data_IF_382862487878
#
_entry.id   IF_382862487878
#
_cell.length_a   1.000
_cell.length_b   1.000
_cell.length_c   1.000
_cell.angle_alpha   90.00
_cell.angle_beta   90.00
_cell.angle_gamma   90.00
#
_symmetry.space_group_name_H-M   'P 1'
#
loop_
_entity.id
_entity.type
_entity.pdbx_description
1 polymer ?
#
# COMPACT_ATOMS: atom_id res chain seq x y z
N UNK A 1 -15.77 0.37 -7.81
CA UNK A 1 -14.75 0.02 -6.99
C UNK A 1 -14.69 1.01 -5.88
N UNK A 2 -15.34 0.43 -4.18
CA UNK A 2 -15.13 1.42 -3.42
C UNK A 2 -13.51 1.74 -3.03
N UNK A 3 -12.79 3.00 -3.76
CA UNK A 3 -11.60 3.64 -4.16
C UNK A 3 -11.15 3.90 -2.65
N UNK A 4 -12.09 3.85 -1.60
CA UNK A 4 -12.22 4.71 -0.26
C UNK A 4 -11.55 3.25 0.48
N UNK A 5 -12.57 2.31 0.40
CA UNK A 5 -12.45 1.21 1.34
C UNK A 5 -10.77 0.66 0.63
N UNK A 6 -10.21 0.73 -0.33
CA UNK A 6 -9.61 -0.06 -0.70
C UNK A 6 -8.25 0.69 -1.13
N UNK A 7 -8.15 2.24 -0.40
CA UNK A 7 -7.09 2.72 -0.35
C UNK A 7 -6.31 3.40 0.92
N UNK A 8 -5.18 2.59 1.24
CA UNK A 8 -4.98 2.63 2.57
C UNK A 8 -4.72 4.25 3.38
N UNK A 9 -4.75 4.99 4.35
CA UNK A 9 -4.94 6.20 4.76
C UNK A 9 -3.43 6.61 4.41
N UNK A 10 -2.22 6.25 4.24
CA UNK A 10 -0.86 6.26 3.75
C UNK A 10 -0.92 6.47 2.22
N UNK A 11 -1.94 6.42 1.59
CA UNK A 11 -2.36 6.62 0.49
C UNK A 11 -1.53 5.12 -0.90
N UNK A 12 -1.39 4.19 -0.41
CA UNK A 12 -1.53 2.74 -0.79
C UNK A 12 -2.51 2.23 -1.25
N UNK A 13 -2.91 1.72 -2.99
CA UNK A 13 -3.99 1.10 -3.54
C UNK A 13 -3.57 -0.43 -3.33
N UNK A 14 -5.00 -1.41 -3.00
CA UNK A 14 -5.18 -2.51 -3.07
C UNK A 14 -5.32 -2.87 -4.52
N UNK A 15 -6.36 -1.92 -5.35
CA UNK A 15 -5.95 -2.58 -6.51
C UNK A 15 -5.13 -2.49 -7.29
N UNK A 16 -3.72 -1.87 -7.27
CA UNK A 16 -2.79 -2.64 -7.94
C UNK A 16 -1.39 -3.81 -7.12
N UNK A 17 -2.13 -4.43 -5.98
CA UNK A 17 -1.61 -4.95 -4.91
C UNK A 17 -1.78 -6.08 -5.22
N UNK A 18 -0.80 -7.44 -5.78
CA UNK A 18 -0.61 -8.59 -5.85
C UNK A 18 -1.33 -9.47 -4.54
N UNK A 19 -0.89 -9.01 -3.68
CA UNK A 19 -1.34 -9.88 -2.52
C UNK A 19 -3.02 -9.93 -2.02
N UNK A 20 -3.46 -8.37 -2.41
CA UNK A 20 -4.86 -7.97 -3.12
C UNK A 20 -5.40 -8.82 -3.52
N UNK A 21 -5.42 -8.86 -4.82
CA UNK A 21 -5.60 -9.33 -5.98
C UNK A 21 -5.79 -10.50 -6.41
N UNK A 22 -4.75 -11.67 -5.91
CA UNK A 22 -4.65 -12.88 -5.55
C UNK A 22 -6.07 -13.59 -5.44
N UNK A 23 -6.76 -13.07 -4.42
CA UNK A 23 -8.15 -13.71 -3.97
C UNK A 23 -8.85 -13.60 -5.85
N UNK A 24 -8.98 -12.91 -6.73
CA UNK A 24 -9.83 -12.43 -8.32
C UNK A 24 -8.46 -12.65 -9.50
N UNK A 25 -7.43 -12.45 -9.56
CA UNK A 25 -7.06 -12.44 -10.23
C UNK A 25 -5.53 -13.51 -10.62
N UNK A 26 -5.50 -14.25 -11.57
CA UNK A 26 -5.26 -15.24 -11.58
C UNK A 26 -3.35 -15.57 -11.64
N UNK A 27 -2.95 -13.94 -12.26
CA UNK A 27 -1.43 -13.84 -12.36
C UNK A 27 -0.87 -13.50 -11.19
N UNK A 28 -1.78 -12.83 -10.22
CA UNK A 28 -1.52 -12.47 -9.41
C UNK A 28 -1.41 -13.50 -8.14
N UNK A 29 -2.37 -14.61 -8.57
CA UNK A 29 -2.07 -15.49 -7.34
C UNK A 29 -1.18 -16.40 -7.57
N UNK A 30 -1.07 -16.63 -8.76
CA UNK A 30 0.66 -17.72 -9.05
C UNK A 30 1.84 -16.74 -8.68
N UNK A 31 1.85 -15.37 -8.53
CA UNK A 31 2.91 -14.19 -8.00
C UNK A 31 3.61 -14.90 -6.84
N UNK A 32 1.98 -14.97 -6.03
CA UNK A 32 1.57 -15.46 -4.65
C UNK A 32 2.32 -16.58 -4.23
N UNK A 33 2.22 -17.48 -5.00
CA UNK A 33 2.10 -19.01 -5.10
C UNK A 33 3.99 -18.92 -4.60
N UNK A 34 4.31 -18.83 -6.09
CA UNK A 34 5.26 -18.63 -6.25
C UNK A 34 6.47 -17.53 -4.70
N UNK A 35 6.56 -16.72 -4.26
CA UNK A 35 6.77 -16.37 -3.11
C UNK A 35 6.33 -17.04 -2.14
N UNK A 36 5.36 -17.67 -2.09
CA UNK A 36 4.94 -18.63 -0.57
C UNK A 36 5.77 -19.71 -0.40
N UNK A 37 6.55 -20.50 -1.66
CA UNK A 37 6.96 -21.22 -2.04
C UNK A 37 8.46 -21.10 -1.46
N UNK A 38 9.06 -20.03 -2.03
CA UNK A 38 10.49 -19.49 -1.96
C UNK A 38 10.58 -18.65 -0.81
N UNK A 39 9.81 -17.93 -0.03
CA UNK A 39 9.93 -17.42 1.31
C UNK A 39 9.62 -18.64 2.55
N UNK A 40 9.24 -19.57 2.34
CA UNK A 40 8.56 -20.74 2.97
C UNK A 40 7.38 -19.90 3.82
N UNK A 41 6.56 -19.01 3.57
CA UNK A 41 5.27 -18.73 4.30
C UNK A 41 4.21 -19.30 3.74
N UNK A 42 3.18 -19.86 4.67
CA UNK A 42 2.08 -20.60 4.32
C UNK A 42 1.10 -19.64 3.26
N UNK A 43 0.53 -20.48 2.21
CA UNK A 43 -0.27 -19.21 1.20
C UNK A 43 -1.41 -18.50 2.08
N UNK A 44 -2.34 -18.78 2.90
CA UNK A 44 -3.18 -17.95 3.42
C UNK A 44 -3.12 -16.92 4.20
N UNK A 45 -1.03 -16.88 4.98
CA UNK A 45 -0.58 -15.82 5.74
C UNK A 45 -0.63 -14.62 4.18
N UNK A 46 -0.55 -14.99 3.39
CA UNK A 46 -0.18 -14.18 2.12
C UNK A 46 -1.35 -13.40 1.24
N UNK A 47 -2.43 -14.22 1.51
CA UNK A 47 -3.41 -14.13 0.71
C UNK A 47 -4.05 -12.25 2.08
N UNK A 48 -4.21 -10.96 1.03
CA UNK A 48 -4.62 -10.24 2.05
C UNK A 48 -5.86 -8.98 1.34
N UNK A 49 -6.25 -8.62 2.32
CA UNK A 49 -8.12 -8.31 2.53
C UNK A 49 -8.23 -6.53 2.41
N UNK A 50 -6.65 -5.95 2.46
CA UNK A 50 -6.57 -4.92 2.39
C UNK A 50 -6.48 -4.04 3.94
N UNK A 51 -5.53 -2.80 4.24
CA UNK A 51 -5.52 -2.29 4.83
C UNK A 51 -7.07 -1.80 6.07
N UNK A 52 -7.50 -1.26 5.77
CA UNK A 52 -9.41 -0.59 5.56
C UNK A 52 -9.51 -2.16 6.65
N UNK A 53 -10.39 -3.33 5.92
CA UNK A 53 -10.66 -4.68 6.36
C UNK A 53 -9.84 -5.59 7.09
N UNK A 54 -8.38 -5.09 7.05
CA UNK A 54 -7.51 -5.47 8.61
C UNK A 54 -7.18 -5.09 9.39
N UNK A 55 -8.08 -3.76 9.65
CA UNK A 55 -7.54 -2.25 10.45
C UNK A 55 -5.96 -1.92 11.21
N UNK A 56 -5.45 -1.78 10.12
CA UNK A 56 -3.48 -1.82 9.79
C UNK A 56 -3.08 -2.97 10.16
N UNK A 57 -3.69 -4.50 10.60
CA UNK A 57 -3.07 -5.77 10.90
C UNK A 57 -2.76 -6.73 9.70
N UNK A 58 -1.77 -6.26 8.63
CA UNK A 58 -1.75 -6.92 8.03
C UNK A 58 -1.06 -8.80 8.01
N UNK A 59 -2.02 -10.00 7.53
CA UNK A 59 -1.83 -10.79 8.16
C UNK A 59 -0.06 -11.32 7.88
N UNK A 60 0.54 -11.08 6.69
CA UNK A 60 2.25 -11.42 6.36
C UNK A 60 3.18 -10.57 7.21
N UNK A 61 2.57 -9.39 7.90
CA UNK A 61 3.40 -8.57 8.45
C UNK A 61 3.46 -9.08 10.09
N UNK A 62 2.03 -9.27 10.91
CA UNK A 62 2.32 -9.88 11.97
C UNK A 62 2.71 -11.25 11.95
N UNK A 63 3.01 -12.16 10.33
CA UNK A 63 3.56 -13.35 10.82
C UNK A 63 5.46 -13.38 10.82
N UNK A 64 5.76 -12.05 10.07
CA UNK A 64 7.37 -11.72 10.02
C UNK A 64 7.59 -10.64 11.44
N UNK A 65 7.04 -9.76 11.66
CA UNK A 65 7.21 -8.57 13.17
C UNK A 65 6.67 -9.28 14.01
N UNK A 66 5.47 -10.39 13.97
CA UNK A 66 4.96 -11.27 15.17
C UNK A 66 3.47 -10.23 15.44
N UNK A 67 2.83 -11.01 16.43
CA UNK A 67 1.49 -10.90 16.90
C UNK A 67 1.37 -9.36 17.32
N UNK A 68 2.37 -8.62 17.64
CA UNK A 68 2.84 -7.38 18.74
C UNK A 68 2.39 -6.25 17.54
N UNK A 69 2.78 -6.48 16.12
CA UNK A 69 3.40 -5.83 15.18
C UNK A 69 1.77 -4.63 14.68
N UNK A 70 2.12 -3.66 14.56
CA UNK A 70 1.08 -2.16 14.42
C UNK A 70 1.80 -1.28 13.50
N UNK A 71 1.45 -0.86 12.31
CA UNK A 71 1.16 -0.30 11.39
C UNK A 71 1.38 1.17 12.26
N UNK A 72 2.40 2.13 12.18
CA UNK A 72 2.41 3.46 12.89
C UNK A 72 1.40 4.42 12.28
N UNK A 73 1.49 4.52 10.79
CA UNK A 73 0.52 5.51 10.26
C UNK A 73 -0.82 4.97 10.36
N UNK A 74 -0.92 4.00 9.92
CA UNK A 74 -2.84 3.59 10.30
C UNK A 74 -3.26 3.52 11.57
N UNK A 75 -2.35 3.62 12.74
CA UNK A 75 -2.87 3.64 14.00
C UNK A 75 -3.12 4.90 14.05
N UNK A 76 -2.19 6.25 14.02
CA UNK A 76 -2.35 7.40 14.31
C UNK A 76 -3.56 8.17 13.38
N UNK A 77 -3.25 7.17 11.63
CA UNK A 77 -5.17 8.01 10.82
C UNK A 77 -6.14 7.50 11.71
N UNK A 78 -6.17 6.20 12.52
CA UNK A 78 -7.30 6.01 13.26
C UNK A 78 -7.92 7.13 14.68
N UNK A 79 -6.59 7.19 14.92
CA UNK A 79 -6.53 7.59 15.95
C UNK A 79 -7.21 9.36 16.46
N UNK A 80 -6.51 10.22 15.14
CA UNK A 80 -7.00 11.33 14.68
C UNK A 80 -8.41 11.54 14.10
N UNK A 81 -8.67 10.19 13.28
CA UNK A 81 -9.94 10.53 12.59
C UNK A 81 -10.09 10.71 11.35
N UNK A 82 -8.75 10.91 10.79
CA UNK A 82 -8.50 11.15 9.25
C UNK A 82 -8.39 9.62 8.23
N UNK A 83 -9.45 10.05 7.19
CA UNK A 83 -9.36 9.28 6.23
C UNK A 83 -8.15 9.22 4.93
N UNK A 84 -7.14 9.89 4.98
CA UNK A 84 -5.83 9.99 4.04
C UNK A 84 -5.38 11.04 5.19
N UNK A 85 -3.60 10.51 4.89
CA UNK A 85 -2.56 11.34 5.98
C UNK A 85 -2.27 12.67 5.26
N UNK A 86 -2.54 12.78 3.73
CA UNK A 86 -2.27 14.17 2.91
C UNK A 86 -3.46 15.01 3.76
N UNK A 87 -4.48 15.41 4.21
CA UNK A 87 -5.44 15.93 4.67
C UNK A 87 -5.11 16.02 6.50
N UNK A 88 -3.90 15.37 7.05
CA UNK A 88 -3.65 16.16 7.92
C UNK A 88 -2.88 17.49 8.36
N UNK A 89 -2.47 18.16 9.13
CA UNK A 89 -1.99 19.50 9.22
C UNK A 89 -0.63 19.54 9.51
N UNK A 90 0.04 18.25 9.92
CA UNK A 90 1.32 17.71 10.39
C UNK A 90 1.53 17.01 8.93
N UNK A 91 0.64 16.96 7.74
CA UNK A 91 1.14 16.49 6.56
C UNK A 91 2.45 16.99 5.64
N UNK A 92 3.69 16.15 4.72
CA UNK A 92 4.15 14.95 5.38
C UNK A 92 4.76 15.04 7.29
N UNK A 93 4.63 13.57 7.42
CA UNK A 93 5.29 13.42 8.66
C UNK A 93 6.13 12.46 8.44
N UNK A 94 6.90 11.92 10.07
CA UNK A 94 7.59 10.79 10.25
C UNK A 94 6.83 9.62 10.12
N UNK A 95 5.96 9.28 9.88
CA UNK A 95 4.85 7.98 9.75
C UNK A 95 5.11 7.59 8.20
N UNK A 96 5.45 8.58 6.91
CA UNK A 96 5.50 8.71 5.69
C UNK A 96 6.81 8.75 5.69
N UNK A 97 7.95 8.51 6.33
CA UNK A 97 9.47 8.48 5.72
C UNK A 97 9.59 7.41 4.68
N UNK A 98 10.05 8.15 3.33
CA UNK A 98 10.38 7.17 2.46
C UNK A 98 12.11 6.54 2.94
N UNK A 99 12.15 5.29 2.83
CA UNK A 99 13.13 4.08 3.00
C UNK A 99 13.84 3.77 1.56
N UNK A 100 15.13 3.81 1.92
CA UNK A 100 16.11 3.54 0.78
C UNK A 100 15.76 1.80 0.56
N UNK A 101 16.17 1.30 1.66
CA UNK A 101 16.13 -0.36 1.79
C UNK A 101 15.02 -0.63 1.42
N UNK A 102 14.44 -2.04 0.73
CA UNK A 102 13.62 -2.60 -0.01
C UNK A 102 13.07 -1.39 -1.00
N UNK A 103 13.57 -0.58 -1.84
CA UNK A 103 12.59 0.37 -2.25
C UNK A 103 12.36 -0.05 -3.65
N UNK A 104 13.16 -1.18 -4.16
CA UNK A 104 13.15 -1.39 -5.76
C UNK A 104 11.61 -2.85 -5.51
N UNK A 105 11.03 -3.08 -4.41
CA UNK A 105 10.42 -3.84 -4.35
C UNK A 105 8.60 -3.92 -3.16
N UNK A 106 9.02 -2.87 -2.36
CA UNK A 106 8.26 -2.25 -1.64
C UNK A 106 7.32 -0.65 -2.40
N UNK A 107 6.43 -0.80 -2.16
CA UNK A 107 5.95 0.83 -2.81
C UNK A 107 5.76 1.91 -1.93
N UNK A 108 6.63 1.73 -0.57
CA UNK A 108 6.49 2.71 0.72
C UNK A 108 6.62 3.86 -0.05
N UNK A 109 7.82 4.12 -0.94
CA UNK A 109 8.33 5.58 -1.27
C UNK A 109 7.32 6.34 -2.25
N UNK A 110 5.98 5.61 -2.68
CA UNK A 110 5.08 6.16 -3.40
C UNK A 110 4.00 6.76 -2.32
N UNK A 111 4.08 6.78 -1.15
CA UNK A 111 2.76 6.88 -0.29
C UNK A 111 2.53 8.63 -0.64
N UNK A 112 3.19 9.52 -0.14
CA UNK A 112 3.51 10.88 -0.28
C UNK A 112 2.71 11.64 -1.17
N UNK A 113 3.42 11.29 -2.67
CA UNK A 113 3.17 11.67 -4.22
C UNK A 113 1.98 11.30 -4.38
N UNK A 114 1.64 9.99 -3.96
CA UNK A 114 -0.09 9.43 -4.41
C UNK A 114 -0.95 10.45 -3.35
N UNK A 115 -0.46 10.61 -1.83
CA UNK A 115 -1.59 11.51 -1.25
C UNK A 115 -1.49 12.67 -1.39
N UNK A 116 -0.27 13.70 -2.27
CA UNK A 116 -0.26 15.01 -2.76
C UNK A 116 -1.71 15.05 -4.04
N UNK A 117 -1.16 13.52 -4.92
CA UNK A 117 -2.04 13.57 -6.01
C UNK A 117 -3.75 13.26 -5.52
N UNK A 118 -4.30 12.53 -4.55
CA UNK A 118 -5.56 12.49 -4.25
C UNK A 118 -6.17 13.61 -3.28
N UNK A 119 -5.23 14.86 -2.69
CA UNK A 119 -5.42 16.33 -2.55
C UNK A 119 -5.36 16.84 -3.65
N UNK A 120 -4.88 16.68 -4.72
CA UNK A 120 -5.14 17.51 -5.65
C UNK A 120 -5.92 17.38 -7.06
N UNK A 121 -6.28 16.39 -7.16
CA UNK A 121 -7.69 15.88 -8.20
C UNK A 121 -8.39 14.69 -7.56
N UNK A 122 -8.67 14.72 -6.04
CA UNK A 122 -9.48 14.01 -5.40
C UNK A 122 -9.33 12.38 -5.61
N UNK A 123 -9.65 11.70 -5.01
CA UNK A 123 -9.52 9.71 -4.70
C UNK A 123 -10.15 9.19 -6.19
N UNK A 124 -11.21 9.32 -6.75
CA UNK A 124 -11.77 8.54 -7.44
C UNK A 124 -10.82 8.81 -8.98
N UNK A 125 -10.36 9.98 -9.53
CA UNK A 125 -9.92 10.71 -10.27
C UNK A 125 -8.40 10.28 -10.18
N UNK A 126 -7.75 9.92 -9.18
CA UNK A 126 -6.49 9.65 -9.17
C UNK A 126 -6.17 8.22 -8.85
N UNK A 127 -7.48 7.71 -8.17
CA UNK A 127 -7.59 5.73 -8.29
C UNK A 127 -7.56 5.32 -10.06
N UNK A 128 -8.46 5.70 -10.89
CA UNK A 128 -8.96 5.51 -12.24
C UNK A 128 -7.63 5.91 -12.99
N UNK A 129 -6.78 7.31 -12.90
CA UNK A 129 -5.95 7.45 -14.07
C UNK A 129 -4.32 7.71 -13.32
N UNK A 130 -4.25 8.05 -12.11
CA UNK A 130 -2.49 7.84 -11.66
C UNK A 130 -2.33 6.96 -10.83
N UNK A 131 -2.90 6.16 -9.98
CA UNK A 131 -2.13 5.31 -9.21
C UNK A 131 -1.36 3.95 -9.85
N UNK A 132 -1.76 3.46 -10.82
CA UNK A 132 -1.62 2.54 -11.83
C UNK A 132 -0.33 2.94 -12.27
N UNK A 133 -0.19 4.39 -12.95
CA UNK A 133 0.66 4.91 -13.58
C UNK A 133 1.91 5.05 -12.72
N UNK A 134 1.56 5.97 -11.30
CA UNK A 134 3.02 6.08 -10.34
C UNK A 134 3.51 4.89 -10.29
N UNK A 135 2.66 3.56 -9.81
CA UNK A 135 3.54 2.40 -9.58
C UNK A 135 4.55 2.02 -11.05
N UNK A 136 3.45 2.02 -12.13
CA UNK A 136 4.77 1.46 -13.18
C UNK A 136 5.80 2.42 -13.60
N UNK A 137 5.46 3.53 -12.91
CA UNK A 137 6.88 4.67 -13.38
C UNK A 137 7.82 4.39 -12.55
N UNK A 138 7.72 4.40 -11.14
CA UNK A 138 8.63 3.99 -9.88
C UNK A 138 9.33 2.51 -9.88
N UNK A 139 8.47 1.64 -10.29
CA UNK A 139 9.32 0.64 -10.25
C UNK A 139 9.73 -0.05 -11.70
N UNK A 140 9.23 0.70 -12.89
CA UNK A 140 10.11 0.13 -14.29
C UNK A 140 10.20 1.18 -15.28
N UNK A 141 10.56 2.78 -14.90
CA UNK A 141 11.25 3.24 -15.51
C UNK A 141 12.52 3.77 -15.50
N UNK A 142 13.60 3.80 -15.96
CA UNK A 142 14.58 4.54 -15.64
C UNK A 142 14.62 5.78 -15.21
N UNK A 143 15.42 6.39 -14.04
CA UNK A 143 15.24 7.64 -13.79
C UNK A 143 15.91 8.63 -14.32
N UNK A 144 14.64 9.71 -14.58
CA UNK A 144 15.80 11.27 -15.56
C UNK A 144 14.90 12.53 -14.69
N UNK A 145 15.82 13.45 -15.30
CA UNK A 145 15.14 14.42 -14.83
C UNK A 145 14.44 15.53 -16.33
N UNK A 146 14.85 14.72 -17.42
CA UNK A 146 14.33 15.16 -18.95
C UNK A 146 12.61 14.65 -19.37
#
# INVERSE_FOLDING_TARGET
MDYLQMTAPCGLDCFNCHFFLAHKDQKAMNQIEHWSKELNIPLEIMLCRGCRNHNGQIPLQKHIFGEAHRCAAYECSKDRGIKFCGGCEEFPCDNLHPYADKADTLPHNTKVFNLCLINKMGLEKWAESKASMVRQVYFNKPWSLA
#
